data_IF_515720935453
#
_entry.id   IF_515720935453
#
_cell.length_a   1.000
_cell.length_b   1.000
_cell.length_c   1.000
_cell.angle_alpha   90.00
_cell.angle_beta   90.00
_cell.angle_gamma   90.00
#
_symmetry.space_group_name_H-M   'P 1'
#
loop_
_entity.id
_entity.type
_entity.pdbx_description
1 polymer ?
#
# COMPACT_ATOMS: atom_id res chain seq x y z
N UNK A 1 -5.29 -5.90 -16.80
CA UNK A 1 -4.14 -5.35 -16.02
C UNK A 1 -4.78 -4.90 -14.61
N UNK A 2 -3.41 -5.51 -13.40
CA UNK A 2 -4.42 -5.10 -12.45
C UNK A 2 -3.96 -3.28 -12.02
N UNK A 3 -4.62 -2.85 -11.13
CA UNK A 3 -4.14 -1.21 -10.33
C UNK A 3 -2.45 -1.38 -9.59
N UNK A 4 -2.17 -2.64 -8.99
CA UNK A 4 -1.24 -2.89 -8.42
C UNK A 4 0.20 -4.04 -9.30
N UNK A 5 -0.35 -3.92 -10.01
CA UNK A 5 0.96 -4.19 -11.06
C UNK A 5 1.10 -3.35 -12.02
N UNK A 6 0.10 -2.55 -12.81
CA UNK A 6 0.56 -1.24 -13.33
C UNK A 6 1.23 -0.24 -12.61
N UNK A 7 1.07 0.48 -11.29
CA UNK A 7 1.65 1.36 -10.60
C UNK A 7 2.79 0.75 -10.05
N UNK A 8 3.31 -0.37 -9.85
CA UNK A 8 4.32 -0.61 -8.61
C UNK A 8 5.23 -0.90 -10.30
N UNK A 9 4.93 -1.10 -11.24
CA UNK A 9 6.13 -1.40 -12.31
C UNK A 9 5.88 0.07 -13.35
N UNK A 10 5.17 1.28 -13.11
CA UNK A 10 5.27 2.69 -13.58
C UNK A 10 6.61 2.89 -12.51
N UNK A 11 6.34 2.87 -11.48
CA UNK A 11 6.75 3.51 -10.49
C UNK A 11 8.94 2.83 -10.87
N UNK A 12 8.64 1.62 -10.79
CA UNK A 12 9.93 1.08 -11.00
C UNK A 12 10.54 1.69 -12.09
N UNK A 13 10.07 1.34 -13.44
CA UNK A 13 10.61 2.08 -14.54
C UNK A 13 10.94 3.71 -14.45
N UNK A 14 10.35 4.42 -13.92
CA UNK A 14 10.58 6.06 -13.14
C UNK A 14 12.13 6.04 -12.22
N UNK A 15 11.75 5.26 -11.24
CA UNK A 15 13.15 5.10 -10.78
C UNK A 15 14.80 4.93 -11.49
N UNK A 16 13.92 3.62 -12.78
CA UNK A 16 15.09 3.31 -13.46
C UNK A 16 15.38 4.57 -14.37
N UNK A 17 14.89 5.56 -14.17
CA UNK A 17 14.88 6.56 -15.12
C UNK A 17 14.80 6.38 -16.72
N UNK A 18 13.48 5.71 -16.41
CA UNK A 18 12.76 6.01 -17.66
C UNK A 18 11.91 7.26 -17.62
N UNK A 19 11.61 8.05 -19.38
CA UNK A 19 11.19 9.34 -19.09
C UNK A 19 9.79 9.01 -18.95
N UNK A 20 9.02 9.51 -18.27
CA UNK A 20 7.55 10.03 -18.28
C UNK A 20 6.50 9.76 -19.19
N UNK A 21 7.63 10.49 -20.37
CA UNK A 21 6.96 10.72 -21.63
C UNK A 21 6.79 9.48 -22.60
N UNK A 22 7.50 8.40 -22.00
CA UNK A 22 8.11 7.38 -22.75
C UNK A 22 6.96 6.57 -23.28
N UNK A 23 6.21 6.43 -24.35
CA UNK A 23 5.35 5.62 -24.91
C UNK A 23 4.40 4.71 -23.81
N UNK A 24 5.21 4.00 -23.31
CA UNK A 24 4.95 2.99 -22.60
C UNK A 24 4.56 3.53 -21.05
N UNK A 25 5.15 4.53 -20.82
CA UNK A 25 4.89 5.03 -19.47
C UNK A 25 3.48 5.89 -19.35
N UNK A 26 3.35 6.67 -20.43
CA UNK A 26 2.10 7.07 -20.98
C UNK A 26 0.80 6.42 -21.15
N UNK A 27 1.00 5.01 -21.47
CA UNK A 27 -0.07 3.94 -21.70
C UNK A 27 -0.15 3.46 -20.37
N UNK A 28 0.86 3.20 -19.78
CA UNK A 28 0.46 2.40 -18.42
C UNK A 28 -0.10 3.52 -17.30
N UNK A 29 -0.43 4.82 -17.07
CA UNK A 29 -0.56 6.02 -16.81
C UNK A 29 -2.11 6.17 -16.63
N UNK A 30 -2.08 5.91 -18.20
CA UNK A 30 -4.13 6.21 -18.55
C UNK A 30 -4.58 5.09 -18.10
N UNK A 31 -3.62 3.88 -18.12
CA UNK A 31 -4.10 2.54 -18.07
C UNK A 31 -4.98 2.21 -16.50
N UNK A 32 -3.79 3.19 -15.28
CA UNK A 32 -3.22 2.73 -14.12
C UNK A 32 -5.18 4.28 -13.89
N UNK A 33 -5.38 5.03 -14.87
CA UNK A 33 -6.23 6.01 -14.23
C UNK A 33 -7.74 5.88 -14.51
N UNK A 34 -7.85 5.02 -15.78
CA UNK A 34 -8.64 4.18 -16.35
C UNK A 34 -9.03 3.19 -14.92
N UNK A 35 -8.39 2.55 -14.66
CA UNK A 35 -9.38 1.13 -13.60
C UNK A 35 -9.06 1.47 -12.57
N UNK A 36 -8.48 2.54 -11.58
CA UNK A 36 -8.50 3.01 -10.50
C UNK A 36 -9.40 3.58 -10.23
N UNK A 37 -10.39 4.45 -11.39
CA UNK A 37 -11.30 5.21 -11.06
C UNK A 37 -11.12 6.40 -10.30
N UNK A 38 -10.08 6.80 -8.99
CA UNK A 38 -9.65 7.41 -8.37
C UNK A 38 -8.00 7.42 -8.38
N UNK A 39 -7.49 6.02 -8.89
CA UNK A 39 -6.12 6.17 -8.52
C UNK A 39 -5.19 5.96 -7.17
N UNK A 40 -5.85 5.73 -6.10
CA UNK A 40 -5.21 5.23 -4.94
C UNK A 40 -5.44 3.94 -4.60
N UNK A 41 -6.88 2.88 -5.15
CA UNK A 41 -7.15 1.68 -4.44
C UNK A 41 -6.16 0.69 -4.87
N UNK A 42 -5.19 0.83 -3.96
CA UNK A 42 -4.34 0.30 -4.39
C UNK A 42 -4.16 -1.79 -2.93
N UNK A 43 -3.97 -2.56 -3.67
CA UNK A 43 -3.70 -4.01 -2.56
C UNK A 43 -2.71 -3.02 -1.45
N UNK A 44 -2.81 -4.01 -0.33
CA UNK A 44 -2.15 -3.50 1.24
C UNK A 44 -0.60 -3.66 0.78
N UNK A 45 -0.05 -4.54 -0.08
CA UNK A 45 1.39 -4.42 0.00
C UNK A 45 1.70 -3.40 -1.23
N UNK A 46 1.01 -2.92 -2.19
CA UNK A 46 1.33 -1.58 -2.82
C UNK A 46 1.47 -0.77 -1.66
N UNK A 47 -0.25 -0.63 -1.41
CA UNK A 47 0.29 0.97 -0.39
C UNK A 47 1.10 0.70 0.38
N UNK A 48 2.13 -0.42 1.36
CA UNK A 48 3.26 -0.63 2.10
C UNK A 48 4.42 0.07 0.99
N UNK A 49 4.68 -0.63 -0.18
CA UNK A 49 5.69 -0.68 -1.10
C UNK A 49 5.49 1.56 -1.03
N UNK A 50 4.35 1.70 -1.77
CA UNK A 50 4.35 3.38 -1.82
C UNK A 50 4.94 3.76 -0.90
N UNK A 51 4.15 3.61 0.34
CA UNK A 51 4.21 4.39 1.77
C UNK A 51 5.67 4.33 1.73
N UNK A 52 6.83 3.40 1.51
CA UNK A 52 7.86 3.21 1.85
C UNK A 52 8.82 4.11 1.07
N UNK A 53 8.35 4.32 -0.31
CA UNK A 53 9.04 5.20 -1.22
C UNK A 53 8.28 7.05 -0.81
N UNK A 54 7.64 7.44 0.05
CA UNK A 54 7.19 8.31 0.64
C UNK A 54 6.07 8.95 -0.48
N UNK A 55 5.54 8.17 -1.71
CA UNK A 55 4.63 8.44 -2.54
C UNK A 55 3.16 7.87 -2.42
N UNK A 56 2.55 7.62 -1.02
CA UNK A 56 1.20 7.58 -0.49
C UNK A 56 1.62 7.17 0.52
N UNK A 57 0.76 8.21 1.49
CA UNK A 57 0.85 8.44 2.82
C UNK A 57 0.20 6.99 3.64
N UNK A 58 1.27 7.04 4.66
CA UNK A 58 1.30 5.59 5.48
C UNK A 58 -0.57 5.74 6.70
N UNK A 59 -0.78 6.75 6.37
CA UNK A 59 -2.35 7.28 7.04
C UNK A 59 -3.53 6.32 5.76
N UNK A 60 -3.06 5.80 4.66
CA UNK A 60 -3.75 5.23 3.64
C UNK A 60 -3.23 3.22 3.91
N UNK A 61 -2.68 3.17 5.01
CA UNK A 61 -1.99 1.75 4.99
C UNK A 61 -2.62 1.08 6.28
N UNK A 62 -3.60 -0.55 6.03
CA UNK A 62 -3.91 -1.24 7.12
C UNK A 62 -2.50 -0.95 7.94
N UNK A 63 -3.24 -0.97 9.31
CA UNK A 63 -2.42 -1.00 10.16
C UNK A 63 -1.92 -2.50 10.61
N UNK A 64 -0.21 -2.44 10.40
CA UNK A 64 0.81 -3.44 10.51
C UNK A 64 1.37 -3.23 12.12
N UNK A 65 0.77 -3.68 13.27
CA UNK A 65 1.46 -3.25 13.84
C UNK A 65 2.55 -4.12 14.69
N UNK A 66 4.03 -3.81 14.96
CA UNK A 66 4.81 -4.62 15.38
C UNK A 66 4.78 -5.19 16.63
N UNK A 67 3.06 -5.10 17.84
CA UNK A 67 2.78 -5.27 18.84
C UNK A 67 2.21 -6.53 18.77
N UNK A 68 1.23 -7.25 17.34
CA UNK A 68 0.94 -8.33 17.51
C UNK A 68 2.03 -9.67 17.45
N UNK A 69 2.85 -8.95 17.18
CA UNK A 69 4.00 -10.51 17.84
C UNK A 69 4.32 -10.35 18.76
N UNK A 70 4.17 -9.92 20.35
CA UNK A 70 4.10 -9.72 21.27
C UNK A 70 2.77 -10.34 22.33
N UNK A 71 2.05 -10.32 21.51
CA UNK A 71 0.60 -11.15 21.70
C UNK A 71 1.14 -12.49 22.95
N UNK A 72 0.13 -13.03 23.76
CA UNK A 72 0.24 -14.26 24.55
C UNK A 72 -0.22 -15.22 23.26
N UNK A 73 0.66 -16.36 23.85
CA UNK A 73 0.30 -17.55 22.83
C UNK A 73 -1.05 -18.32 23.01
N UNK A 74 -2.14 -18.12 23.68
CA UNK A 74 -3.38 -18.41 23.69
C UNK A 74 -4.78 -17.85 22.87
N UNK A 75 -4.12 -16.41 21.75
CA UNK A 75 -4.81 -16.38 21.01
C UNK A 75 -4.40 -16.74 19.45
N UNK A 76 -5.33 -16.92 18.75
CA UNK A 76 -5.77 -18.46 17.44
C UNK A 76 -4.77 -17.56 15.99
N UNK A 77 -4.91 -16.43 16.32
CA UNK A 77 -4.80 -15.50 15.20
C UNK A 77 -3.18 -14.77 15.49
N UNK A 78 -2.55 -15.65 16.40
CA UNK A 78 -0.99 -15.40 16.55
C UNK A 78 -0.20 -15.22 14.99
N UNK A 79 0.58 -14.82 14.81
CA UNK A 79 1.34 -14.41 13.38
C UNK A 79 2.46 -15.74 13.44
N UNK A 80 2.92 -16.52 14.25
CA UNK A 80 4.09 -17.80 14.22
C UNK A 80 2.97 -18.45 14.09
N UNK A 81 1.60 -18.88 13.82
CA UNK A 81 0.55 -19.90 13.64
C UNK A 81 0.37 -19.93 11.81
N UNK A 82 0.83 -18.53 11.76
CA UNK A 82 0.19 -18.38 10.01
C UNK A 82 1.43 -19.30 9.41
N UNK A 83 0.81 -19.58 8.14
CA UNK A 83 1.58 -20.01 6.84
C UNK A 83 3.04 -19.50 7.19
N UNK A 84 3.81 -20.02 6.86
CA UNK A 84 5.48 -19.65 7.01
C UNK A 84 5.78 -18.83 6.06
N UNK A 85 5.32 -18.19 4.85
CA UNK A 85 5.56 -17.51 3.92
C UNK A 85 4.94 -15.97 4.55
N UNK A 86 3.70 -16.16 5.51
CA UNK A 86 2.96 -14.78 5.99
C UNK A 86 3.86 -14.19 6.37
N UNK A 87 4.43 -15.50 7.64
CA UNK A 87 4.82 -14.31 8.67
C UNK A 87 5.76 -14.11 8.24
N UNK A 88 7.12 -14.30 7.40
CA UNK A 88 8.35 -14.26 6.76
C UNK A 88 8.17 -12.71 6.46
N UNK A 89 6.74 -12.50 5.04
CA UNK A 89 6.41 -10.99 4.50
C UNK A 89 5.84 -9.76 5.68
N UNK A 90 5.10 -10.30 6.90
CA UNK A 90 4.59 -9.56 7.77
C UNK A 90 5.38 -8.89 8.72
N UNK A 91 6.48 -9.82 8.91
CA UNK A 91 7.59 -9.68 10.43
C UNK A 91 8.40 -8.19 9.95
N UNK A 92 9.16 -8.17 8.42
CA UNK A 92 9.74 -6.89 7.68
C UNK A 92 8.97 -5.93 7.65
N UNK A 93 7.48 -5.95 7.26
CA UNK A 93 6.69 -4.84 7.25
C UNK A 93 6.28 -4.34 8.60
N UNK A 94 5.88 -5.55 9.33
CA UNK A 94 5.41 -4.62 10.72
C UNK A 94 7.07 -3.91 11.37
N UNK A 95 7.75 -4.17 10.93
CA UNK A 95 9.22 -3.50 11.63
C UNK A 95 9.22 -2.29 10.60
N UNK A 96 8.96 -2.24 9.32
CA UNK A 96 9.63 -0.87 8.59
C UNK A 96 8.11 0.24 8.98
N UNK A 97 6.95 -0.16 9.37
CA UNK A 97 5.64 0.18 10.26
C UNK A 97 6.28 0.76 11.47
N UNK A 98 5.95 -0.05 12.15
CA UNK A 98 6.58 0.28 13.81
C UNK A 98 8.26 1.29 13.93
N UNK A 99 9.27 1.35 12.86
CA UNK A 99 9.78 2.17 12.89
C UNK A 99 9.53 3.63 11.93
N UNK A 100 8.70 3.75 11.45
CA UNK A 100 7.90 4.75 10.87
C UNK A 100 8.86 4.57 9.34
N UNK A 101 9.78 3.86 9.03
CA UNK A 101 10.68 3.99 7.46
C UNK A 101 10.14 4.68 6.29
N UNK A 102 10.91 5.63 5.95
CA UNK A 102 10.14 6.21 4.54
C UNK A 102 11.77 6.89 3.95
N UNK A 103 11.77 7.08 2.67
CA UNK A 103 12.63 7.41 2.05
C UNK A 103 12.06 8.98 1.97
N UNK A 104 13.57 9.70 1.97
CA UNK A 104 13.18 11.51 2.15
C UNK A 104 12.51 11.84 0.71
N UNK A 105 12.27 12.61 0.77
CA UNK A 105 11.04 13.25 -0.39
C UNK A 105 12.01 14.06 -1.53
N UNK A 106 12.42 13.23 -2.87
CA UNK A 106 12.68 14.00 -3.71
C UNK A 106 11.93 14.45 -4.51
N UNK A 107 12.38 15.29 -5.24
CA UNK A 107 12.06 16.01 -6.89
C UNK A 107 10.95 14.65 -7.71
N UNK A 108 12.05 14.02 -7.75
CA UNK A 108 11.29 12.78 -8.49
C UNK A 108 10.05 11.99 -7.71
N UNK A 109 9.93 11.74 -6.93
CA UNK A 109 9.42 11.33 -5.66
C UNK A 109 7.89 12.05 -5.53
N UNK A 110 8.37 13.25 -5.32
CA UNK A 110 7.04 14.89 -5.95
C UNK A 110 6.69 14.35 -7.08
N UNK A 111 7.46 13.93 -8.08
CA UNK A 111 6.44 14.08 -9.39
C UNK A 111 5.55 12.95 -9.55
N UNK A 112 6.32 11.93 -9.03
CA UNK A 112 5.68 10.51 -8.89
C UNK A 112 3.65 10.73 -7.91
N UNK A 113 4.02 11.66 -6.71
CA UNK A 113 2.81 11.84 -6.04
C UNK A 113 1.60 12.72 -7.04
N UNK A 114 2.37 13.75 -7.82
CA UNK A 114 1.27 14.30 -8.61
C UNK A 114 1.05 13.36 -10.02
N UNK A 115 1.77 12.41 -10.50
CA UNK A 115 1.06 11.22 -11.91
C UNK A 115 0.52 10.43 -11.77
N UNK A 116 0.83 9.69 -10.26
CA UNK A 116 -0.10 8.53 -9.83
C UNK A 116 -1.55 8.70 -9.77
N UNK A 117 -2.22 9.91 -8.94
CA UNK A 117 -3.24 9.96 -8.70
C UNK A 117 -3.89 10.86 -9.80
N UNK A 118 -5.35 10.76 -9.61
CA UNK A 118 -6.42 11.47 -10.54
C UNK A 118 -6.88 12.95 -9.85
N UNK A 119 -6.37 12.65 -8.35
CA UNK A 119 -6.57 13.98 -7.62
C UNK A 119 -5.31 14.92 -7.53
N UNK A 120 -5.12 15.89 -6.76
CA UNK A 120 -4.31 16.23 -6.33
C UNK A 120 -3.73 15.70 -4.58
N UNK A 121 -2.93 15.13 -4.95
CA UNK A 121 -2.29 14.55 -3.65
C UNK A 121 -2.92 14.63 -1.70
N UNK A 122 -2.43 16.32 -1.86
CA UNK A 122 -3.31 17.20 -0.91
C UNK A 122 -4.52 16.93 -0.38
N UNK A 123 -5.30 17.05 -1.74
CA UNK A 123 -6.99 16.77 -0.81
C UNK A 123 -7.20 15.45 -1.14
N UNK A 124 -6.26 14.07 -1.05
CA UNK A 124 -6.95 12.52 -0.63
C UNK A 124 -7.23 12.50 0.84
N UNK A 125 -7.75 12.11 1.50
CA UNK A 125 -8.32 11.98 2.55
C UNK A 125 -7.78 10.21 2.77
N UNK A 126 -6.79 10.37 3.30
CA UNK A 126 -5.76 9.15 3.58
C UNK A 126 -6.33 8.07 4.43
N UNK A 127 -6.71 8.23 5.69
CA UNK A 127 -7.94 7.33 6.73
C UNK A 127 -8.60 7.20 6.05
N UNK A 128 -9.29 7.55 5.08
CA UNK A 128 -10.75 6.43 4.38
C UNK A 128 -10.32 5.49 3.20
N UNK A 129 -8.80 5.79 2.86
CA UNK A 129 -8.22 4.68 2.30
C UNK A 129 -7.31 3.56 2.23
N UNK A 130 -7.79 3.35 3.83
CA UNK A 130 -7.10 1.70 4.88
C UNK A 130 -7.83 0.89 4.18
N UNK A 131 -9.12 0.51 3.76
CA UNK A 131 -10.32 -0.70 3.15
C UNK A 131 -10.33 -0.53 1.77
N UNK A 132 -9.76 0.61 1.14
CA UNK A 132 -9.56 0.79 -0.16
C UNK A 132 -9.55 0.08 -1.30
N UNK A 133 -9.61 -0.98 -2.04
CA UNK A 133 -9.56 -1.84 -3.03
C UNK A 133 -10.12 -2.25 -3.91
N UNK A 134 -9.35 -2.15 -4.95
CA UNK A 134 -9.85 -2.34 -6.11
C UNK A 134 -10.73 -3.44 -6.31
N UNK A 135 -12.44 -3.20 -6.66
CA UNK A 135 -12.67 -5.07 -6.43
C UNK A 135 -12.15 -5.91 -7.75
N UNK A 136 -11.89 -5.81 -8.52
CA UNK A 136 -10.97 -6.18 -10.00
C UNK A 136 -10.22 -6.41 -9.18
N UNK A 137 -9.30 -6.29 -9.07
CA UNK A 137 -8.25 -6.64 -8.35
C UNK A 137 -8.12 -7.62 -7.05
N UNK A 138 -9.37 -7.45 -6.34
CA UNK A 138 -9.49 -7.90 -5.06
C UNK A 138 -9.90 -9.61 -5.16
N UNK A 139 -8.61 -10.54 -4.90
CA UNK A 139 -8.72 -12.07 -5.08
C UNK A 139 -9.88 -12.60 -3.76
N UNK A 140 -9.36 -12.07 -2.72
CA UNK A 140 -9.71 -12.80 -0.96
C UNK A 140 -10.08 -11.57 -0.44
N UNK A 141 -11.81 -11.34 -0.63
CA UNK A 141 -12.24 -10.25 0.43
C UNK A 141 -12.35 -9.93 1.53
N UNK A 142 -12.34 -9.27 2.48
CA UNK A 142 -11.85 -9.60 4.20
C UNK A 142 -12.99 -10.51 4.79
N UNK A 143 -12.77 -10.91 5.44
CA UNK A 143 -13.84 -11.41 6.28
C UNK A 143 -14.01 -10.14 7.53
N UNK A 144 -15.25 -9.74 7.62
CA UNK A 144 -15.86 -9.27 9.01
C UNK A 144 -14.69 -9.34 10.05
N UNK A 145 -14.78 -10.02 10.50
CA UNK A 145 -13.88 -10.51 12.18
C UNK A 145 -12.37 -10.02 11.33
N UNK A 146 -11.86 -9.78 10.54
CA UNK A 146 -10.53 -9.57 9.98
C UNK A 146 -10.78 -8.16 9.89
N UNK A 147 -11.50 -7.21 9.51
CA UNK A 147 -11.87 -5.92 9.53
C UNK A 147 -11.68 -5.09 11.28
N UNK A 148 -13.08 -5.82 11.78
CA UNK A 148 -12.44 -5.89 13.23
C UNK A 148 -11.43 -5.55 13.57
N UNK A 149 -10.62 -6.82 13.55
CA UNK A 149 -9.26 -6.78 14.05
C UNK A 149 -8.23 -5.94 13.60
N UNK A 150 -8.59 -5.76 12.12
CA UNK A 150 -7.43 -4.49 11.67
C UNK A 150 -8.51 -2.73 12.40
N UNK A 151 -9.19 -2.58 12.80
CA UNK A 151 -9.37 -1.88 13.76
C UNK A 151 -9.42 -1.16 14.77
N UNK A 152 -9.63 -2.20 15.68
CA UNK A 152 -9.30 -2.61 17.09
C UNK A 152 -7.26 -2.13 17.08
N UNK A 153 -6.99 -3.15 16.12
CA UNK A 153 -5.36 -2.69 16.14
C UNK A 153 -4.84 -1.33 15.62
N UNK A 154 -5.41 -0.88 14.59
CA UNK A 154 -5.21 0.53 14.69
C UNK A 154 -5.17 2.18 15.56
N UNK A 155 -6.75 1.34 16.34
CA UNK A 155 -6.60 2.37 17.79
C UNK A 155 -5.88 1.64 18.58
N UNK A 156 -4.60 0.68 18.30
CA UNK A 156 -3.79 0.39 19.36
C UNK A 156 -2.14 0.65 18.51
N UNK A 157 -2.44 1.56 17.80
CA UNK A 157 -1.15 1.77 16.71
C UNK A 157 -0.85 3.68 18.19
#
# INVERSE_FOLDING_TARGET
>A
STVFGTALNYVACRLLSVDAEHPMLAWSQATLHSLGKQGYWFLTWGKVCLSLLNVYNREGVDPITPKIWLLPDVLPFLPWRWWVHSWQVYLPISYISGKRLRVELNPLLSLLCEKLYTQPYSSINWPSQHNSVLSEDLYCPHHPVADALFWILGKWE
#
